data_IF_612813689736
#
_entry.id   IF_612813689736
#
_cell.length_a   1.000
_cell.length_b   1.000
_cell.length_c   1.000
_cell.angle_alpha   90.00
_cell.angle_beta   90.00
_cell.angle_gamma   90.00
#
_symmetry.space_group_name_H-M   'P 1'
#
loop_
_entity.id
_entity.type
_entity.pdbx_description
1 polymer ?
#
# COMPACT_ATOMS: atom_id res chain seq x y z
N UNK A 1 -7.22 -53.88 -16.29
CA UNK A 1 -7.92 -52.85 -16.44
C UNK A 1 -8.89 -52.55 -15.50
N UNK A 2 -9.36 -52.66 -14.60
CA UNK A 2 -9.83 -51.97 -13.41
C UNK A 2 -8.44 -50.78 -12.29
N UNK A 3 -7.44 -51.79 -12.47
CA UNK A 3 -6.14 -51.10 -11.48
C UNK A 3 -5.47 -50.37 -12.62
N UNK A 4 -5.49 -50.16 -13.37
CA UNK A 4 -4.95 -48.81 -14.94
C UNK A 4 -5.81 -47.51 -14.26
N UNK A 5 -7.31 -47.92 -14.44
CA UNK A 5 -7.99 -46.61 -14.26
C UNK A 5 -8.07 -46.29 -13.04
N UNK A 6 -7.64 -47.08 -12.20
CA UNK A 6 -7.79 -46.67 -10.49
C UNK A 6 -6.29 -45.60 -10.36
N UNK A 7 -5.07 -46.11 -10.80
CA UNK A 7 -3.95 -45.49 -11.02
C UNK A 7 -4.03 -44.04 -11.95
N UNK A 8 -4.95 -43.99 -12.73
CA UNK A 8 -5.62 -42.88 -13.70
C UNK A 8 -6.47 -41.43 -13.00
N UNK A 9 -7.17 -41.86 -12.09
CA UNK A 9 -8.07 -41.13 -11.17
C UNK A 9 -7.26 -40.08 -10.33
N UNK A 10 -5.95 -41.23 -9.92
CA UNK A 10 -5.04 -41.07 -8.37
C UNK A 10 -4.38 -39.67 -9.00
N UNK A 11 -3.40 -40.29 -10.66
CA UNK A 11 -2.76 -39.07 -10.96
C UNK A 11 -2.97 -37.89 -11.45
N UNK A 12 -4.84 -37.76 -11.28
CA UNK A 12 -5.70 -36.82 -12.24
C UNK A 12 -5.97 -35.97 -10.37
N UNK A 13 -6.06 -36.59 -9.41
CA UNK A 13 -6.45 -36.00 -7.91
C UNK A 13 -5.34 -35.41 -7.92
N UNK A 14 -4.23 -35.61 -7.55
CA UNK A 14 -3.08 -34.95 -7.23
C UNK A 14 -2.45 -34.22 -8.19
N UNK A 15 -2.41 -33.88 -9.19
CA UNK A 15 -2.34 -32.28 -10.07
C UNK A 15 -3.40 -31.23 -9.66
N UNK A 16 -4.02 -31.61 -8.87
CA UNK A 16 -5.08 -30.51 -8.54
C UNK A 16 -4.83 -29.45 -7.35
N UNK A 17 -3.92 -29.87 -6.63
CA UNK A 17 -3.06 -29.66 -5.47
C UNK A 17 -1.48 -28.20 -5.82
N UNK A 18 -1.25 -27.78 -6.96
CA UNK A 18 -0.59 -27.34 -7.23
C UNK A 18 -1.51 -25.98 -7.66
N UNK A 19 -1.78 -25.46 -6.64
CA UNK A 19 -2.39 -23.80 -6.17
C UNK A 19 -0.89 -23.15 -6.32
N UNK A 20 -1.22 -22.26 -7.48
CA UNK A 20 0.20 -21.16 -7.98
C UNK A 20 -0.05 -20.13 -6.66
N UNK A 21 1.04 -20.29 -5.38
CA UNK A 21 0.39 -19.02 -4.30
C UNK A 21 1.05 -18.00 -5.21
N UNK A 22 0.26 -17.08 -5.28
CA UNK A 22 0.51 -15.78 -6.02
C UNK A 22 0.65 -15.00 -4.64
N UNK A 23 2.33 -14.63 -5.06
CA UNK A 23 2.92 -13.75 -4.06
C UNK A 23 2.63 -12.57 -4.83
N UNK A 24 1.49 -11.61 -4.32
CA UNK A 24 0.95 -10.48 -4.75
C UNK A 24 2.05 -9.18 -3.84
N UNK A 25 2.76 -8.58 -5.22
CA UNK A 25 4.14 -7.54 -4.80
C UNK A 25 2.57 -7.06 -3.84
N UNK A 26 3.50 -6.32 -2.91
CA UNK A 26 2.64 -5.41 -1.74
C UNK A 26 2.85 -4.52 -2.53
N UNK A 27 1.39 -3.46 -2.96
CA UNK A 27 1.49 -1.71 -3.37
C UNK A 27 2.19 -1.15 -2.38
N UNK A 28 3.64 -0.56 -2.43
CA UNK A 28 4.07 0.36 -2.01
C UNK A 28 4.33 1.72 -3.03
N UNK A 29 4.07 2.47 -2.26
CA UNK A 29 4.51 3.80 -2.93
C UNK A 29 5.30 4.76 -2.42
N UNK A 30 6.56 5.31 -3.11
CA UNK A 30 7.11 5.93 -2.64
C UNK A 30 6.42 7.51 -2.69
N UNK A 31 7.00 8.12 -1.95
CA UNK A 31 6.34 9.37 -1.80
C UNK A 31 7.31 10.93 -1.02
N UNK A 32 7.71 11.83 -1.64
CA UNK A 32 8.38 12.86 -1.34
C UNK A 32 7.91 14.29 -1.28
N UNK A 33 8.27 15.57 -0.47
CA UNK A 33 7.72 16.61 -0.66
C UNK A 33 8.52 17.41 0.07
N UNK A 34 8.09 18.57 -0.03
CA UNK A 34 8.85 19.58 1.02
C UNK A 34 7.85 20.41 1.61
N UNK A 35 8.34 20.33 2.56
CA UNK A 35 7.47 21.46 3.86
C UNK A 35 8.19 22.71 3.93
N UNK A 36 7.10 23.86 3.99
CA UNK A 36 7.62 25.56 3.72
C UNK A 36 6.65 25.97 4.94
N UNK A 37 6.72 27.19 5.40
CA UNK A 37 6.36 27.75 6.20
C UNK A 37 5.61 28.66 4.88
N UNK A 38 4.79 29.63 5.79
CA UNK A 38 4.40 30.97 4.59
C UNK A 38 5.34 31.75 4.04
N UNK A 39 6.20 31.99 4.92
CA UNK A 39 7.37 32.90 3.95
C UNK A 39 8.63 32.10 2.94
N UNK A 40 7.90 30.95 2.94
CA UNK A 40 8.86 29.83 1.65
C UNK A 40 10.08 29.06 2.55
N UNK A 41 10.17 29.32 4.35
CA UNK A 41 11.28 29.06 4.41
C UNK A 41 11.26 27.66 5.41
N UNK A 42 12.06 26.45 4.82
CA UNK A 42 11.97 25.13 4.85
C UNK A 42 11.83 24.35 6.35
N UNK A 43 11.01 23.80 6.36
CA UNK A 43 10.98 23.49 7.91
C UNK A 43 12.08 22.23 8.47
N UNK A 44 12.15 22.46 9.64
CA UNK A 44 12.69 21.09 10.12
C UNK A 44 12.43 20.49 11.15
N UNK A 45 13.26 19.69 11.92
CA UNK A 45 12.91 18.80 12.84
C UNK A 45 12.08 17.35 11.65
N UNK A 46 11.60 17.01 13.38
CA UNK A 46 10.04 15.50 12.62
C UNK A 46 9.32 16.44 12.91
N UNK A 47 8.11 15.88 12.22
CA UNK A 47 6.68 16.24 11.53
C UNK A 47 6.11 14.96 11.84
N UNK A 48 4.51 15.28 12.11
CA UNK A 48 3.31 13.98 12.14
C UNK A 48 2.81 14.69 10.36
N UNK A 49 2.88 13.31 9.49
CA UNK A 49 2.71 13.63 8.48
C UNK A 49 1.53 12.68 8.53
N UNK A 50 0.07 12.94 7.55
CA UNK A 50 -0.83 12.72 7.59
C UNK A 50 -1.12 12.55 5.92
N UNK A 51 -1.10 11.45 5.19
CA UNK A 51 -1.94 10.94 3.85
C UNK A 51 -2.94 10.21 3.68
N UNK A 52 -3.88 11.01 2.56
CA UNK A 52 -4.91 10.66 2.26
C UNK A 52 -5.05 10.75 0.33
N UNK A 53 -5.75 9.89 -0.18
CA UNK A 53 -5.87 10.10 -1.61
C UNK A 53 -7.76 10.06 -1.89
N UNK A 54 -7.68 11.00 -2.83
CA UNK A 54 -9.18 11.70 -3.31
C UNK A 54 -8.76 11.20 -4.97
N UNK A 55 -10.24 10.70 -5.44
CA UNK A 55 -10.60 10.95 -6.75
C UNK A 55 -11.35 11.77 -7.44
N UNK A 56 -11.40 13.02 -6.75
CA UNK A 56 -11.79 14.55 -7.34
C UNK A 56 -10.49 15.80 -6.95
N UNK A 57 -10.45 16.65 -8.15
CA UNK A 57 -9.87 17.46 -8.33
C UNK A 57 -10.03 18.56 -6.72
N UNK A 58 -11.48 18.55 -6.65
CA UNK A 58 -11.38 19.51 -5.56
C UNK A 58 -11.80 18.30 -4.35
N UNK A 59 -10.48 18.13 -3.41
CA UNK A 59 -10.85 17.11 -2.06
C UNK A 59 -11.99 17.51 -1.63
N UNK A 60 -12.16 16.53 -0.72
CA UNK A 60 -13.76 16.41 0.36
C UNK A 60 -13.65 15.32 1.21
N UNK A 61 -14.18 15.17 1.97
CA UNK A 61 -14.52 13.33 2.78
C UNK A 61 -15.03 12.34 1.85
N UNK A 62 -15.97 13.13 0.72
CA UNK A 62 -16.92 12.68 0.57
C UNK A 62 -15.89 11.81 -0.70
N UNK A 63 -14.86 12.13 -1.38
CA UNK A 63 -14.29 12.15 -2.43
C UNK A 63 -13.04 10.76 -1.71
N UNK A 64 -13.12 11.08 -0.83
CA UNK A 64 -11.88 10.04 -0.08
C UNK A 64 -11.94 8.66 -0.32
N UNK A 65 -10.81 8.53 -1.09
CA UNK A 65 -10.98 6.90 -1.91
C UNK A 65 -10.02 6.37 -0.84
N UNK A 66 -9.02 6.45 0.00
CA UNK A 66 -8.48 5.84 0.99
C UNK A 66 -7.81 6.77 1.84
N UNK A 67 -7.17 6.37 3.12
CA UNK A 67 -6.22 7.11 4.52
C UNK A 67 -7.25 7.40 5.24
N UNK A 68 -7.00 8.10 6.41
CA UNK A 68 -5.32 8.55 6.53
C UNK A 68 -4.26 7.12 6.31
N UNK A 69 -3.43 7.55 6.07
CA UNK A 69 -2.06 6.69 6.78
C UNK A 69 -1.09 7.95 7.67
N UNK A 70 -1.07 7.30 8.60
CA UNK A 70 -0.12 8.55 10.06
C UNK A 70 0.32 8.30 9.93
N UNK A 71 1.84 9.06 9.61
CA UNK A 71 3.06 9.06 10.09
C UNK A 71 3.82 9.64 11.28
N UNK A 72 4.03 9.28 12.24
CA UNK A 72 3.73 10.23 14.13
C UNK A 72 5.34 11.35 13.81
N UNK A 73 6.46 10.33 13.39
CA UNK A 73 7.16 11.08 13.46
C UNK A 73 8.51 10.90 11.71
N UNK A 74 8.05 12.19 11.12
CA UNK A 74 9.02 12.01 9.55
C UNK A 74 9.91 13.13 10.13
N UNK A 75 11.45 12.69 10.13
CA UNK A 75 12.61 13.72 9.94
C UNK A 75 12.49 14.83 8.78
N UNK A 76 12.76 15.46 9.12
CA UNK A 76 13.21 16.57 7.86
C UNK A 76 14.39 17.32 7.48
N UNK A 77 14.67 17.15 5.89
CA UNK A 77 16.28 17.25 5.92
C UNK A 77 16.15 18.51 4.68
N UNK A 78 16.51 19.51 5.28
CA UNK A 78 16.25 21.15 4.55
C UNK A 78 14.42 21.18 3.88
N UNK A 79 13.71 21.02 4.78
CA UNK A 79 12.27 21.04 4.50
C UNK A 79 11.59 19.80 3.86
N UNK A 80 12.70 18.78 2.93
CA UNK A 80 12.25 17.43 2.44
C UNK A 80 12.18 16.44 3.55
N UNK A 81 11.10 15.53 2.70
CA UNK A 81 10.64 14.25 3.32
C UNK A 81 10.54 13.38 2.32
N UNK A 82 10.92 12.14 2.75
CA UNK A 82 10.97 10.74 1.96
C UNK A 82 10.18 9.57 3.15
N UNK A 83 8.90 9.17 2.16
CA UNK A 83 8.16 8.14 3.31
C UNK A 83 7.54 7.04 1.99
N UNK A 84 7.38 5.41 2.54
CA UNK A 84 6.64 4.50 1.96
C UNK A 84 5.38 4.62 2.24
N UNK A 85 4.27 4.84 1.65
CA UNK A 85 2.76 4.52 1.74
C UNK A 85 2.88 3.19 1.58
N UNK A 86 2.05 2.63 2.68
CA UNK A 86 2.02 1.02 2.73
C UNK A 86 0.86 0.70 1.87
N UNK A 87 0.37 -0.84 2.24
CA UNK A 87 -0.78 -1.14 1.81
C UNK A 87 -1.97 -0.87 1.80
N UNK A 88 -2.32 -0.37 3.84
CA UNK A 88 -3.47 -0.04 4.39
C UNK A 88 -3.11 1.24 4.75
N UNK A 89 -4.14 1.89 4.74
CA UNK A 89 -4.61 3.24 5.67
C UNK A 89 -4.50 2.67 7.61
N UNK A 90 -5.00 3.11 7.96
CA UNK A 90 -5.15 3.20 9.72
C UNK A 90 -6.50 2.87 9.95
N UNK A 91 -7.37 2.35 9.07
CA UNK A 91 -8.75 1.41 9.20
C UNK A 91 -8.39 0.69 8.53
N UNK A 92 -7.51 0.03 7.82
CA UNK A 92 -7.13 -1.39 7.18
C UNK A 92 -7.33 -1.78 5.89
N UNK A 93 -7.95 -0.44 5.13
CA UNK A 93 -8.34 -0.55 3.81
C UNK A 93 -7.19 0.18 2.80
N UNK A 94 -6.94 -1.35 1.88
CA UNK A 94 -6.17 -1.44 0.40
C UNK A 94 -5.94 -0.11 0.14
N UNK A 95 -4.89 0.60 -0.39
CA UNK A 95 -4.45 1.32 -1.46
C UNK A 95 -4.67 0.70 -2.72
N UNK A 96 -4.62 -0.18 -2.77
CA UNK A 96 -4.84 -1.15 -4.30
C UNK A 96 -6.40 -1.83 -4.42
#
# INVERSE_FOLDING_TARGET
MKQIVLTMVFVMLAGVMAQAQETSVPPLVNYQGMLADADGKALTGSKKIEFSLYDAAIGGSESKIWGPQIFSSVPLVNGMFNVILGTTDTSGKSIA
#
